data_IF_421720261608
#
_entry.id   IF_421720261608
#
_cell.length_a   1.000
_cell.length_b   1.000
_cell.length_c   1.000
_cell.angle_alpha   90.00
_cell.angle_beta   90.00
_cell.angle_gamma   90.00
#
_symmetry.space_group_name_H-M   'P 1'
#
loop_
_entity.id
_entity.type
_entity.pdbx_description
1 polymer ?
#
# COMPACT_ATOMS: atom_id res chain seq x y z
N UNK A 1 -22.00 -8.76 -24.25
CA UNK A 1 -21.10 -9.08 -24.36
C UNK A 1 -20.15 -7.80 -24.31
N UNK A 2 -20.51 -6.92 -24.43
CA UNK A 2 -19.04 -5.71 -24.39
C UNK A 2 -19.09 -5.43 -23.30
N UNK A 3 -19.91 -5.85 -22.23
CA UNK A 3 -19.93 -5.31 -21.04
C UNK A 3 -18.62 -5.82 -20.18
N UNK A 4 -18.13 -6.56 -20.83
CA UNK A 4 -16.85 -6.85 -19.84
C UNK A 4 -15.56 -6.56 -20.69
N UNK A 5 -15.72 -5.65 -21.72
CA UNK A 5 -14.80 -4.29 -21.88
C UNK A 5 -14.59 -3.66 -20.97
N UNK A 6 -15.67 -3.29 -20.52
CA UNK A 6 -15.87 -1.89 -19.59
C UNK A 6 -15.23 -2.25 -17.97
N UNK A 7 -15.56 -3.90 -17.47
CA UNK A 7 -15.22 -4.16 -16.41
C UNK A 7 -13.69 -4.27 -15.98
N UNK A 8 -12.84 -4.90 -17.39
CA UNK A 8 -11.54 -4.99 -17.61
C UNK A 8 -10.79 -3.85 -17.62
N UNK A 9 -11.81 -2.56 -17.59
CA UNK A 9 -10.66 -1.30 -17.94
C UNK A 9 -10.58 -1.06 -16.61
N UNK A 10 -11.04 -1.82 -15.33
CA UNK A 10 -10.86 -1.18 -14.05
C UNK A 10 -9.79 -2.32 -13.40
N UNK A 11 -8.66 -2.05 -13.63
CA UNK A 11 -7.94 -2.77 -13.17
C UNK A 11 -6.98 -2.26 -11.56
N UNK A 12 -6.77 -3.58 -11.00
CA UNK A 12 -6.09 -3.01 -9.73
C UNK A 12 -4.83 -2.62 -10.02
N UNK A 13 -4.52 -1.79 -8.97
CA UNK A 13 -3.00 -1.07 -8.90
C UNK A 13 -2.07 -1.98 -7.81
N UNK A 14 -1.51 -2.88 -8.19
CA UNK A 14 -0.86 -3.32 -6.55
C UNK A 14 0.44 -2.68 -6.79
N UNK A 15 0.76 -2.66 -5.40
CA UNK A 15 2.44 -1.96 -4.71
C UNK A 15 2.91 -3.14 -4.03
N UNK A 16 4.01 -3.01 -3.94
CA UNK A 16 4.87 -3.87 -3.36
C UNK A 16 5.49 -3.46 -1.86
N UNK A 17 4.99 -3.73 -0.27
CA UNK A 17 5.86 -3.05 0.47
C UNK A 17 6.52 -4.04 1.31
N UNK A 18 7.20 -4.03 2.45
CA UNK A 18 7.96 -4.67 3.18
C UNK A 18 7.58 -4.77 4.67
N UNK A 19 7.14 -5.67 5.22
CA UNK A 19 6.63 -5.92 6.40
C UNK A 19 8.19 -5.61 7.37
N UNK A 20 8.06 -5.16 8.56
CA UNK A 20 8.52 -5.45 9.52
C UNK A 20 10.39 -6.39 9.35
N UNK A 21 10.00 -7.60 9.13
CA UNK A 21 10.45 -8.43 9.08
C UNK A 21 11.23 -8.84 7.79
N UNK A 22 10.92 -7.60 6.56
CA UNK A 22 11.18 -8.18 5.40
C UNK A 22 10.65 -8.84 4.30
N UNK A 23 9.74 -9.56 4.71
CA UNK A 23 8.80 -9.76 3.82
C UNK A 23 8.02 -9.02 3.04
N UNK A 24 7.95 -9.72 1.58
CA UNK A 24 7.07 -8.69 0.74
C UNK A 24 5.63 -9.36 1.04
N UNK A 25 4.84 -7.78 0.83
CA UNK A 25 2.89 -8.14 0.69
C UNK A 25 2.53 -6.65 -0.37
N UNK A 26 2.03 -7.45 -1.31
CA UNK A 26 1.58 -6.61 -2.18
C UNK A 26 -0.31 -6.15 -1.69
N UNK A 27 -0.31 -4.97 -2.16
CA UNK A 27 -1.38 -3.99 -1.39
C UNK A 27 -2.31 -3.16 -2.58
N UNK A 28 -3.25 -3.47 -2.46
CA UNK A 28 -4.09 -2.61 -3.81
C UNK A 28 -4.34 -1.47 -3.40
N UNK A 29 -3.68 -0.30 -4.09
CA UNK A 29 -3.94 1.01 -3.80
C UNK A 29 -5.01 1.21 -3.68
N UNK A 30 -6.22 1.00 -4.53
CA UNK A 30 -7.55 1.38 -3.67
C UNK A 30 -8.13 0.61 -2.93
N UNK A 31 -7.56 0.18 -2.12
CA UNK A 31 -7.71 0.36 -0.45
C UNK A 31 -7.23 0.78 0.44
N UNK A 32 -6.23 1.62 0.24
CA UNK A 32 -5.44 2.21 1.10
C UNK A 32 -6.29 3.39 1.25
N UNK A 33 -6.51 3.55 2.74
CA UNK A 33 -7.37 4.94 3.45
C UNK A 33 -6.39 5.68 3.92
N UNK A 34 -4.96 5.77 4.71
CA UNK A 34 -4.39 6.46 5.56
C UNK A 34 -2.93 5.93 5.25
N UNK A 35 -1.95 6.65 5.34
CA UNK A 35 -1.04 6.11 5.26
C UNK A 35 0.07 7.26 6.88
N UNK A 36 -0.07 6.53 7.86
CA UNK A 36 0.83 6.71 8.70
C UNK A 36 2.35 6.84 9.61
N UNK A 37 2.74 7.93 9.61
CA UNK A 37 4.02 7.46 10.02
C UNK A 37 4.08 7.24 11.53
N UNK A 38 5.15 5.80 11.73
CA UNK A 38 5.31 5.52 13.11
C UNK A 38 6.16 6.14 13.78
N UNK A 39 6.48 7.01 14.71
CA UNK A 39 7.55 7.97 15.39
C UNK A 39 7.40 7.39 16.86
N UNK A 40 6.68 6.27 17.65
CA UNK A 40 6.53 5.56 18.82
C UNK A 40 7.44 4.23 18.33
N UNK A 41 8.84 4.42 18.74
CA UNK A 41 9.54 3.22 18.80
C UNK A 41 8.91 1.63 19.49
N UNK A 42 8.53 2.11 20.97
CA UNK A 42 7.96 0.88 21.50
C UNK A 42 7.13 -0.25 21.15
N UNK A 43 6.14 0.55 20.06
CA UNK A 43 4.69 0.27 20.12
C UNK A 43 4.67 -1.26 19.47
N UNK A 44 5.12 -0.94 17.64
CA UNK A 44 5.07 -1.63 16.94
C UNK A 44 6.73 -2.42 16.89
N UNK A 45 6.77 -3.92 15.83
CA UNK A 45 7.74 -4.22 15.41
C UNK A 45 8.65 -3.62 15.32
N UNK A 46 10.72 -3.85 15.68
CA UNK A 46 11.38 -2.89 15.20
C UNK A 46 11.40 -3.44 13.93
N UNK A 47 11.53 -2.26 12.80
CA UNK A 47 11.78 -1.63 11.68
C UNK A 47 10.61 -1.31 11.19
N UNK A 48 9.04 -0.95 11.71
CA UNK A 48 7.83 -0.21 11.58
C UNK A 48 8.43 1.04 11.45
N UNK A 49 7.76 1.47 10.01
CA UNK A 49 7.99 2.82 9.93
C UNK A 49 6.52 3.72 9.79
N UNK A 50 5.75 2.91 9.09
CA UNK A 50 4.66 3.58 8.68
C UNK A 50 3.80 2.37 9.06
N UNK A 51 2.41 2.76 9.33
CA UNK A 51 1.22 1.64 9.10
C UNK A 51 0.02 2.24 8.01
N UNK A 52 -0.18 1.27 7.20
CA UNK A 52 -1.35 1.66 6.42
C UNK A 52 -2.38 1.15 6.46
N UNK A 53 -3.24 1.84 6.50
CA UNK A 53 -4.48 1.79 6.95
C UNK A 53 -5.43 0.86 5.39
N UNK A 54 -5.76 -0.29 5.15
CA UNK A 54 -6.55 -0.71 4.28
C UNK A 54 -7.53 -1.38 4.92
N UNK A 55 -8.67 -1.34 4.53
CA UNK A 55 -9.93 -2.30 4.67
C UNK A 55 -10.45 -2.21 6.23
N UNK A 56 -9.42 -1.36 6.90
CA UNK A 56 -10.19 -1.31 8.45
C UNK A 56 -9.21 -1.98 8.94
N UNK A 57 -8.38 -2.24 8.64
CA UNK A 57 -7.11 -2.88 9.76
C UNK A 57 -5.74 -2.11 9.09
N UNK A 58 -4.73 -2.00 10.22
CA UNK A 58 -3.60 -0.77 9.83
C UNK A 58 -2.21 -2.19 9.70
N UNK A 59 -1.65 -2.10 8.85
CA UNK A 59 -0.54 -2.38 8.36
C UNK A 59 0.39 -2.25 8.75
N UNK A 60 1.41 -2.72 9.30
CA UNK A 60 3.07 -2.13 9.79
C UNK A 60 3.88 -2.72 8.40
N UNK A 61 4.34 -2.29 7.69
CA UNK A 61 5.67 -1.67 7.11
C UNK A 61 6.67 -0.99 6.92
N UNK A 62 8.02 -1.25 6.55
CA UNK A 62 8.99 -1.06 6.57
C UNK A 62 8.76 0.84 5.93
N UNK A 63 8.42 0.30 4.82
CA UNK A 63 8.69 1.97 3.91
C UNK A 63 8.43 2.97 4.73
N UNK A 64 8.73 4.25 4.33
CA UNK A 64 8.24 5.56 5.33
C UNK A 64 6.93 5.80 4.35
N UNK A 65 6.15 6.62 4.89
CA UNK A 65 5.10 7.23 4.57
C UNK A 65 4.85 7.98 2.81
N UNK A 66 6.11 8.66 2.86
CA UNK A 66 6.43 9.31 1.25
C UNK A 66 6.73 7.99 -0.01
N UNK A 67 7.79 7.17 0.76
CA UNK A 67 7.95 5.84 0.08
C UNK A 67 6.35 5.13 -0.34
N UNK A 68 5.72 5.28 0.23
CA UNK A 68 4.42 4.65 0.16
C UNK A 68 3.83 5.69 -1.01
N UNK A 69 3.70 6.64 -0.57
CA UNK A 69 2.62 7.20 -1.92
C UNK A 69 3.50 7.69 -2.36
N UNK A 70 5.03 7.21 -2.90
CA UNK A 70 5.38 7.58 -4.09
C UNK A 70 5.08 6.49 -5.20
N UNK A 71 5.29 4.85 -4.58
CA UNK A 71 4.81 3.72 -5.08
C UNK A 71 3.53 4.07 -5.50
N UNK A 72 2.53 4.81 -4.85
CA UNK A 72 1.38 4.65 -5.51
C UNK A 72 0.98 5.36 -6.61
N UNK A 73 1.70 6.34 -6.72
CA UNK A 73 1.88 7.47 -7.54
C UNK A 73 2.36 6.76 -8.86
N UNK A 74 3.70 6.09 -8.66
CA UNK A 74 4.14 5.28 -10.19
C UNK A 74 3.01 4.30 -10.24
N UNK A 75 2.77 3.26 -9.37
CA UNK A 75 1.26 2.87 -10.33
C UNK A 75 0.84 3.23 -10.78
N UNK A 76 -0.15 4.34 -9.79
CA UNK A 76 -1.28 4.52 -11.02
C UNK A 76 -0.90 5.47 -12.21
N UNK A 77 -0.06 6.27 -12.40
CA UNK A 77 0.40 6.97 -13.50
C UNK A 77 0.86 5.65 -14.37
N UNK A 78 1.56 4.66 -14.31
CA UNK A 78 2.09 3.73 -14.89
C UNK A 78 0.90 3.25 -15.95
N UNK A 79 -0.32 3.02 -14.94
CA UNK A 79 -1.60 2.04 -15.75
C UNK A 79 -1.98 2.66 -17.16
N UNK A 80 -1.50 4.26 -17.61
CA UNK A 80 -1.76 5.10 -18.63
C UNK A 80 -0.90 4.84 -19.75
#
# INVERSE_FOLDING_TARGET
>A
MQSQSAIAAIVACLIVVHRPDGTEMAIDTRQIGVIEVVQTRHVYAHGTRSLIHVAGEKIAVNELPHEVEHLIKICEDGER
#
